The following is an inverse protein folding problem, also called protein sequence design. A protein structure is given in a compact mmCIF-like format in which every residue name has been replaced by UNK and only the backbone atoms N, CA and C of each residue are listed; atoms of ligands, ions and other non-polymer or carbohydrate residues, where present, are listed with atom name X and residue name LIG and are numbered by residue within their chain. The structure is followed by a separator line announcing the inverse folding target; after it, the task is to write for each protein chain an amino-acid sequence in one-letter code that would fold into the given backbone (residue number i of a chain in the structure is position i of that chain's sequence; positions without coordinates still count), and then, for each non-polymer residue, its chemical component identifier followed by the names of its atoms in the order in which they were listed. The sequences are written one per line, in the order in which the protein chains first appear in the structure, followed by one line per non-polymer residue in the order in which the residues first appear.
data_IF_257532505184
#
_entry.id   IF_257532505184
#
_cell.length_a   1.000
_cell.length_b   1.000
_cell.length_c   1.000
_cell.angle_alpha   90.00
_cell.angle_beta   90.00
_cell.angle_gamma   90.00
#
_symmetry.space_group_name_H-M   'P 1'
#
loop_
_entity.id
_entity.type
_entity.pdbx_description
1 polymer ?
#
# COMPACT_ATOMS: atom_id res chain seq x y z
N UNK A 1 5.54 8.62 15.40
CA UNK A 1 4.11 8.77 16.28
C UNK A 1 3.58 9.17 14.67
N UNK A 2 2.55 8.83 14.43
CA UNK A 2 1.51 9.60 13.34
C UNK A 2 0.28 10.28 13.94
N UNK A 3 0.28 11.31 13.08
CA UNK A 3 -0.94 12.30 13.68
C UNK A 3 -2.03 11.65 14.14
N UNK A 4 -3.14 12.31 14.87
CA UNK A 4 -4.55 11.24 14.88
C UNK A 4 -5.21 12.08 13.56
N UNK A 5 -4.90 13.64 13.06
CA UNK A 5 -5.87 13.92 11.53
C UNK A 5 -5.37 13.16 10.47
N UNK A 6 -4.03 13.10 10.27
CA UNK A 6 -3.63 11.86 9.42
C UNK A 6 -4.42 10.42 9.36
N UNK A 7 -4.50 9.83 10.27
CA UNK A 7 -5.79 8.74 10.45
C UNK A 7 -6.83 8.91 10.20
N UNK A 8 -7.61 9.84 10.19
CA UNK A 8 -8.93 10.64 10.46
C UNK A 8 -8.83 10.87 8.72
N UNK A 9 -7.82 11.90 7.79
CA UNK A 9 -7.89 11.71 6.57
C UNK A 9 -7.97 10.53 5.83
N UNK A 10 -6.76 9.70 6.21
CA UNK A 10 -6.85 8.55 5.41
C UNK A 10 -7.80 7.24 5.33
N UNK A 11 -8.32 7.76 6.43
CA UNK A 11 -10.10 6.54 6.88
C UNK A 11 -11.04 7.48 5.75
N UNK A 12 -11.38 8.60 5.97
CA UNK A 12 -12.30 8.97 4.73
C UNK A 12 -11.99 9.58 3.73
N UNK A 13 -10.55 9.40 2.97
CA UNK A 13 -10.06 9.15 2.03
C UNK A 13 -10.52 7.68 1.26
N UNK A 14 -9.85 6.87 1.92
CA UNK A 14 -10.48 5.05 1.71
C UNK A 14 -11.78 4.90 1.78
N UNK A 15 -12.82 5.60 2.87
CA UNK A 15 -14.24 5.13 2.62
C UNK A 15 -14.48 5.73 1.39
N UNK A 16 -13.83 7.03 1.12
CA UNK A 16 -14.36 7.86 -0.49
C UNK A 16 -14.13 6.86 -1.63
N UNK A 17 -12.88 6.23 -1.62
CA UNK A 17 -12.63 5.22 -2.61
C UNK A 17 -13.33 3.72 -2.56
N UNK A 18 -13.57 3.71 -1.77
CA UNK A 18 -14.44 2.21 -1.25
C UNK A 18 -15.71 2.60 -2.10
N UNK A 19 -16.62 3.42 -1.70
CA UNK A 19 -17.54 3.73 -2.15
C UNK A 19 -17.76 4.38 -3.44
N UNK A 20 -16.61 5.54 -3.86
CA UNK A 20 -16.81 5.21 -5.77
C UNK A 20 -16.55 4.15 -6.14
N UNK A 21 -15.61 2.92 -6.42
CA UNK A 21 -15.39 1.73 -6.64
C UNK A 21 -16.45 0.57 -6.57
N UNK A 22 -17.82 0.92 -5.69
CA UNK A 22 -18.21 -0.04 -5.04
C UNK A 22 -19.56 -0.95 -6.14
N UNK A 23 -19.44 -0.11 -7.26
CA UNK A 23 -20.32 -0.48 -8.72
C UNK A 23 -18.97 -0.81 -9.62
N UNK A 24 -17.77 -1.09 -9.33
CA UNK A 24 -16.66 -1.99 -9.97
C UNK A 24 -17.01 -3.20 -9.94
N UNK A 25 -16.33 -4.21 -10.77
CA UNK A 25 -16.03 -5.70 -11.40
C UNK A 25 -14.36 -5.30 -11.22
N UNK A 26 -13.70 -5.99 -10.29
CA UNK A 26 -14.58 -6.85 -9.00
C UNK A 26 -14.75 -5.49 -7.93
N UNK A 27 -15.91 -6.02 -7.24
CA UNK A 27 -16.53 -5.23 -6.02
C UNK A 27 -15.39 -5.18 -4.92
N UNK A 28 -14.98 -3.67 -4.60
CA UNK A 28 -13.94 -3.72 -3.41
C UNK A 28 -14.90 -3.93 -2.10
N UNK A 29 -14.34 -4.52 -1.12
CA UNK A 29 -14.74 -4.49 0.63
C UNK A 29 -13.37 -3.99 1.13
N UNK A 30 -12.63 -4.35 0.57
CA UNK A 30 -11.21 -3.30 1.24
C UNK A 30 -10.11 -2.70 0.74
N UNK A 31 -9.32 -2.45 2.01
CA UNK A 31 -7.99 -1.39 1.73
C UNK A 31 -7.25 -1.07 2.40
N UNK A 32 -5.96 0.01 2.31
CA UNK A 32 -5.45 0.43 2.68
C UNK A 32 -4.90 2.09 2.29
N UNK A 33 -4.03 2.61 2.83
CA UNK A 33 -3.53 3.59 2.56
C UNK A 33 -2.21 3.43 2.97
N UNK A 34 -1.06 3.64 2.15
CA UNK A 34 0.34 3.31 2.29
C UNK A 34 0.82 5.39 2.20
N UNK A 35 1.42 5.43 3.01
CA UNK A 35 1.83 6.74 3.51
C UNK A 35 3.43 6.60 4.15
N UNK A 36 3.90 8.07 4.10
CA UNK A 36 5.40 8.37 4.56
C UNK A 36 4.87 8.20 6.56
N UNK A 37 5.79 7.82 7.04
CA UNK A 37 5.81 7.75 8.86
C UNK A 37 7.14 8.45 9.04
N UNK A 38 7.52 8.30 10.43
CA UNK A 38 8.76 8.67 11.12
C UNK A 38 9.10 7.51 11.84
N UNK A 39 10.11 6.91 11.63
CA UNK A 39 10.68 5.78 13.08
C UNK A 39 11.77 6.04 13.54
N UNK A 40 12.42 6.32 14.60
CA UNK A 40 13.60 6.72 15.41
C UNK A 40 14.22 7.89 14.16
N UNK A 41 13.38 9.11 13.54
CA UNK A 41 13.45 10.23 12.62
C UNK A 41 13.65 9.92 11.21
N UNK A 42 14.06 8.40 10.84
CA UNK A 42 13.80 7.84 10.01
C UNK A 42 12.62 7.48 9.14
N UNK A 43 12.46 8.19 7.67
CA UNK A 43 11.54 8.17 7.01
C UNK A 43 10.96 6.44 6.49
N UNK A 44 9.77 6.34 6.89
CA UNK A 44 9.46 4.63 6.59
C UNK A 44 8.36 4.32 5.95
N UNK A 45 7.83 3.36 5.43
CA UNK A 45 6.61 3.04 5.44
C UNK A 45 5.61 2.53 6.14
N UNK A 46 4.62 3.52 6.04
CA UNK A 46 2.67 2.90 6.90
C UNK A 46 2.29 2.63 6.17
N UNK A 47 1.31 1.87 7.20
CA UNK A 47 0.21 1.23 6.77
C UNK A 47 -1.39 1.89 7.06
N UNK A 48 -2.12 2.99 6.86
CA UNK A 48 -3.15 3.03 7.63
C UNK A 48 -4.87 2.09 6.55
N UNK A 49 -5.55 1.70 8.15
CA UNK A 49 -6.66 1.12 7.58
C UNK A 49 -7.90 1.57 7.68
N UNK A 50 -9.09 0.77 7.29
CA UNK A 50 -10.41 1.50 7.20
C UNK A 50 -10.73 2.28 8.94
N UNK A 51 -10.38 1.04 9.52
CA UNK A 51 -10.90 0.84 11.25
C UNK A 51 -9.80 1.78 12.14
N UNK A 52 -8.11 2.69 11.39
CA UNK A 52 -7.80 3.05 11.83
C UNK A 52 -6.36 2.72 12.63
N UNK A 53 -6.37 1.86 12.51
CA UNK A 53 -5.28 1.28 12.61
C UNK A 53 -3.92 1.69 11.97
N UNK A 54 -2.81 2.09 12.86
CA UNK A 54 -1.73 2.54 11.80
C UNK A 54 -0.37 2.01 12.18
N UNK A 55 -0.21 1.15 11.33
CA UNK A 55 1.14 -0.32 11.38
C UNK A 55 2.55 0.15 10.63
N UNK A 56 3.44 0.08 11.13
CA UNK A 56 4.85 -0.10 9.88
C UNK A 56 4.53 -1.10 8.83
N UNK A 57 5.20 -0.45 7.43
CA UNK A 57 4.64 -1.05 6.54
C UNK A 57 6.42 -2.25 6.46
N UNK A 58 6.34 -4.08 6.46
CA UNK A 58 7.58 -4.62 6.42
C UNK A 58 6.95 -5.64 5.68
N UNK A 59 8.01 -6.46 5.31
CA UNK A 59 8.23 -7.55 4.44
C UNK A 59 7.30 -8.85 4.78
N UNK A 60 7.04 -8.86 6.37
CA UNK A 60 6.46 -10.16 6.52
C UNK A 60 4.89 -9.72 5.90
N UNK A 61 3.96 -8.59 6.38
CA UNK A 61 3.17 -8.07 5.84
C UNK A 61 3.07 -8.12 4.06
N UNK A 62 3.72 -7.28 3.53
CA UNK A 62 3.62 -7.23 2.19
C UNK A 62 3.78 -8.83 1.70
N UNK A 63 4.91 -9.89 2.32
CA UNK A 63 4.49 -11.27 1.53
C UNK A 63 3.06 -12.19 1.84
N UNK A 64 2.48 -11.55 2.76
CA UNK A 64 0.90 -11.57 2.81
C UNK A 64 -0.03 -11.54 2.18
N UNK A 65 0.42 -10.27 0.86
CA UNK A 65 -0.21 -9.80 0.28
C UNK A 65 0.16 -10.45 -0.90
N UNK A 66 0.82 -11.54 -1.77
CA UNK A 66 1.41 -12.27 -2.68
C UNK A 66 0.32 -13.23 -3.17
N UNK A 67 -0.03 -13.27 -4.33
CA UNK A 67 -0.89 -13.55 -5.23
C UNK A 67 -2.22 -13.37 -4.94
N UNK A 68 -2.25 -12.29 -4.11
CA UNK A 68 -3.63 -11.60 -3.51
C UNK A 68 -3.88 -10.48 -4.72
N UNK A 69 -4.62 -9.96 -4.91
CA UNK A 69 -5.61 -9.13 -6.21
C UNK A 69 -5.69 -7.46 -5.50
N UNK A 70 -4.71 -6.58 -6.08
CA UNK A 70 -4.58 -5.50 -5.77
C UNK A 70 -4.95 -4.45 -6.40
N UNK A 71 -5.81 -2.94 -5.97
CA UNK A 71 -5.62 -1.97 -7.06
C UNK A 71 -5.20 -0.86 -6.38
N UNK A 72 -4.19 -0.39 -7.23
CA UNK A 72 -3.80 1.27 -6.76
C UNK A 72 -5.17 2.44 -7.53
N UNK A 73 -6.02 2.89 -6.12
CA UNK A 73 -6.90 4.27 -6.69
C UNK A 73 -8.10 3.03 -7.06
N UNK A 74 -8.36 1.74 -6.92
CA UNK A 74 -9.34 1.02 -7.95
C UNK A 74 -9.27 1.07 -9.35
N UNK A 75 -8.17 1.73 -10.16
CA UNK A 75 -8.27 1.56 -11.58
C UNK A 75 -7.44 0.57 -11.88
N UNK A 76 -5.27 0.47 -11.32
CA UNK A 76 -4.66 -0.24 -12.00
C UNK A 76 -4.57 -1.20 -11.21
N UNK A 77 -4.42 -2.45 -11.75
CA UNK A 77 -3.73 -3.76 -11.05
C UNK A 77 -2.58 -3.72 -10.34
N UNK A 78 -1.80 -4.05 -9.48
CA UNK A 78 -0.64 -3.79 -8.72
C UNK A 78 -0.28 -5.16 -8.55
N UNK A 79 1.47 -5.63 -8.10
CA UNK A 79 1.80 -6.39 -7.12
C UNK A 79 2.91 -5.29 -6.05
N UNK A 80 3.04 -5.65 -5.11
CA UNK A 80 3.81 -4.86 -4.03
C UNK A 80 4.95 -6.06 -3.99
N UNK A 81 6.81 -5.50 -4.09
CA UNK A 81 7.03 -6.11 -3.47
C UNK A 81 8.17 -5.33 -2.97
N UNK A 82 8.77 -6.18 -1.53
CA UNK A 82 9.61 -5.36 -0.20
C UNK A 82 10.92 -5.04 -1.12
N UNK A 83 10.86 -3.57 -0.71
CA UNK A 83 12.15 -2.86 -1.19
C UNK A 83 13.52 -2.89 0.25
N UNK A 84 13.44 -1.70 0.44
CA UNK A 84 14.96 -1.72 1.57
C UNK A 84 14.21 -1.42 2.89
N UNK A 85 14.76 -1.95 3.80
CA UNK A 85 14.22 -2.12 4.98
C UNK A 85 15.17 -1.11 6.11
N UNK A 86 14.73 -0.59 7.36
CA UNK A 86 15.63 0.36 8.17
C UNK A 86 16.22 -0.53 9.28
N UNK A 87 17.54 -0.58 9.30
CA UNK A 87 18.03 -0.61 10.33
C UNK A 87 17.92 -0.68 11.69
N UNK A 88 17.54 -1.71 12.33
CA UNK A 88 17.08 -1.22 13.94
C UNK A 88 18.16 -0.29 14.66
N UNK A 89 18.02 0.78 15.56
CA UNK A 89 18.50 1.17 15.96
C UNK A 89 19.42 0.55 16.98
N UNK A 90 21.00 0.44 17.31
CA UNK A 90 21.60 -0.18 18.07
C UNK A 90 21.09 -1.35 19.19
N UNK A 91 21.57 -2.31 19.19
CA UNK A 91 21.38 -3.25 19.66
C UNK A 91 19.74 -3.77 19.65
N UNK A 92 18.85 -3.40 19.04
CA UNK A 92 17.55 -3.99 18.31
C UNK A 92 17.43 -5.31 17.58
N UNK A 93 17.32 -6.78 18.32
CA UNK A 93 16.61 -8.02 18.08
C UNK A 93 15.77 -8.03 17.20
N UNK A 94 15.67 -7.27 16.52
CA UNK A 94 14.37 -7.14 15.16
C UNK A 94 14.13 -7.99 14.31
N UNK A 95 14.04 -9.09 13.68
CA UNK A 95 13.75 -10.21 12.65
C UNK A 95 13.64 -9.00 11.41
N UNK A 96 14.76 -9.55 10.50
CA UNK A 96 15.12 -8.63 9.25
C UNK A 96 13.28 -7.87 8.55
N UNK A 97 12.63 -9.53 8.75
CA UNK A 97 10.55 -9.44 7.59
C UNK A 97 10.05 -8.56 8.76
N UNK A 98 10.29 -8.22 10.39
CA UNK A 98 9.46 -7.43 11.07
C UNK A 98 10.27 -5.69 10.96
N UNK A 99 11.30 -5.32 9.90
CA UNK A 99 11.47 -4.63 10.10
C UNK A 99 11.07 -3.27 9.09
N UNK A 100 10.33 -2.05 9.79
CA UNK A 100 9.82 -0.71 8.50
C UNK A 100 10.84 -0.76 7.54
N UNK A 101 9.84 -0.56 6.35
CA UNK A 101 10.42 -0.56 4.88
C UNK A 101 10.70 0.98 5.04
N UNK A 102 11.87 1.54 4.19
CA UNK A 102 12.67 2.31 3.87
C UNK A 102 11.80 2.64 2.05
N UNK A 103 11.55 1.53 1.52
CA UNK A 103 11.17 1.30 -0.11
C UNK A 103 10.06 0.23 -0.24
N UNK A 104 9.43 0.06 -1.31
CA UNK A 104 8.86 -1.25 -1.77
C UNK A 104 8.68 -0.32 -2.99
N UNK A 105 8.47 -1.87 -3.95
CA UNK A 105 8.71 -2.16 -5.75
C UNK A 105 6.99 -1.77 -5.70
N UNK A 106 6.38 -1.56 -6.59
CA UNK A 106 5.36 -1.32 -7.34
C UNK A 106 5.12 -1.61 -8.78
N UNK A 107 5.09 -2.75 -9.22
CA UNK A 107 4.78 -3.46 -10.37
C UNK A 107 2.77 -2.76 -10.98
N UNK A 108 2.78 -1.87 -11.43
CA UNK A 108 1.61 -1.59 -11.90
C UNK A 108 1.37 -2.28 -13.48
N UNK A 109 0.11 -3.29 -13.91
CA UNK A 109 -0.43 -3.73 -14.89
C UNK A 109 -2.10 -2.69 -15.21
N UNK A 110 -1.15 -1.88 -16.62
CA UNK A 110 -2.20 -1.30 -16.74
C UNK A 110 -2.95 -1.61 -18.52
N UNK A 111 -3.92 -1.54 -18.78
CA UNK A 111 -4.34 -1.97 -20.00
C UNK A 111 -4.37 -0.38 -20.84
N UNK A 112 -3.21 -0.77 -21.66
CA UNK A 112 -3.58 0.57 -22.89
C UNK A 112 -5.24 0.35 -23.78
N UNK A 113 -5.70 1.41 -23.66
CA UNK A 113 -6.73 1.69 -24.35
C UNK A 113 -6.84 2.35 -25.68
N UNK A 114 -5.93 3.15 -25.81
CA UNK A 114 -5.40 4.16 -26.78
C UNK A 114 -5.35 3.47 -28.29
N UNK A 115 -5.44 1.43 -28.32
CA UNK A 115 -4.71 1.09 -29.50
C UNK A 115 -5.98 0.60 -30.35
N UNK A 116 -6.86 0.69 -29.84
CA UNK A 116 -7.82 -0.41 -29.63
C UNK A 116 -7.77 -1.51 -29.85
N UNK A 117 -9.21 -2.41 -30.05
CA UNK A 117 -9.66 -3.89 -29.61
C UNK A 117 -8.40 -4.93 -28.81
N UNK A 118 -7.05 -4.23 -29.48
CA UNK A 118 -5.79 -5.26 -28.79
C UNK A 118 -5.64 -4.96 -27.99
N UNK A 119 -5.39 -4.96 -26.49
CA UNK A 119 -5.70 -3.88 -25.38
C UNK A 119 -4.17 -4.68 -25.15
N UNK A 120 -3.53 -4.03 -25.17
CA UNK A 120 -1.52 -3.97 -24.59
C UNK A 120 -1.73 -3.84 -23.48
N UNK A 121 -0.83 -4.91 -22.66
CA UNK A 121 -0.30 -4.62 -21.21
C UNK A 121 0.94 -3.86 -21.63
N UNK A 122 0.51 -2.67 -20.51
CA UNK A 122 1.58 -2.08 -20.27
C UNK A 122 2.14 -2.21 -18.58
N UNK A 123 3.14 -2.85 -18.64
CA UNK A 123 3.68 -2.58 -16.98
C UNK A 123 4.55 -2.18 -16.82
N UNK A 124 4.60 -0.97 -16.08
CA UNK A 124 5.43 -0.10 -15.27
C UNK A 124 5.91 -0.76 -13.91
N UNK A 125 7.02 -0.33 -13.61
CA UNK A 125 7.70 -0.45 -12.40
C UNK A 125 7.79 1.09 -11.76
N UNK A 126 8.08 1.14 -10.78
CA UNK A 126 7.51 2.44 -9.65
C UNK A 126 8.40 1.96 -8.65
N UNK A 127 9.57 2.69 -7.44
CA UNK A 127 9.64 2.77 -6.28
C UNK A 127 9.17 3.47 -5.72
N UNK A 128 8.27 3.33 -4.84
CA UNK A 128 7.85 4.12 -3.80
C UNK A 128 8.74 4.15 -2.89
N UNK A 129 9.27 5.44 -1.97
CA UNK A 129 10.02 5.65 -1.67
C UNK A 129 9.14 6.60 -0.08
N UNK A 130 9.24 5.83 0.87
CA UNK A 130 9.40 6.91 2.42
C UNK A 130 9.55 8.52 1.98
N UNK A 131 10.68 8.82 1.88
CA UNK A 131 11.29 9.88 2.15
C UNK A 131 10.96 10.76 0.85
N UNK A 132 10.46 10.17 -0.24
CA UNK A 132 9.98 11.05 -1.10
C UNK A 132 8.26 10.96 -1.58
N UNK A 133 7.59 10.11 -0.39
CA UNK A 133 6.66 9.48 -1.04
C UNK A 133 4.96 10.90 -0.13
N UNK A 134 5.00 11.72 -1.05
CA UNK A 134 3.86 13.56 -0.69
C UNK A 134 2.81 12.69 -0.61
N UNK A 135 2.22 12.14 -1.19
CA UNK A 135 0.71 11.75 -1.65
C UNK A 135 0.71 9.81 -1.25
N UNK A 136 -0.46 9.92 -0.43
CA UNK A 136 -0.45 8.62 0.34
C UNK A 136 -1.38 7.74 -0.97
N UNK A 137 -0.98 6.86 -0.68
CA UNK A 137 -1.29 5.50 -2.34
C UNK A 137 -2.70 4.95 -1.41
N UNK A 138 -3.52 4.97 -2.12
CA UNK A 138 -4.91 4.02 -1.77
C UNK A 138 -4.35 2.81 -2.56
N UNK A 139 -4.90 1.54 -1.53
CA UNK A 139 -4.19 0.51 -2.30
C UNK A 139 -5.82 -0.82 -1.71
N UNK A 140 -6.91 -1.06 -2.61
CA UNK A 140 -8.02 -1.03 -2.34
C UNK A 140 -7.73 -3.15 -3.08
N UNK A 141 -8.79 -4.07 -2.36
CA UNK A 141 -8.73 -5.36 -2.81
C UNK A 141 -10.72 -6.02 -2.32
N UNK A 142 -10.62 -6.72 -3.32
CA UNK A 142 -12.30 -7.47 -3.29
C UNK A 142 -12.59 -7.92 -1.95
N UNK A 143 -10.99 -8.59 -1.38
CA UNK A 143 -11.53 -9.00 0.30
C UNK A 143 -10.20 -8.69 0.73
N UNK A 144 -10.76 -8.87 2.04
CA UNK A 144 -9.27 -8.52 3.10
C UNK A 144 -8.61 -9.93 3.32
N UNK A 145 -7.02 -9.83 3.06
CA UNK A 145 -6.52 -10.82 3.12
C UNK A 145 -6.65 -11.00 4.81
N UNK A 146 -6.53 -12.82 4.65
CA UNK A 146 -6.85 -12.79 6.25
C UNK A 146 -5.37 -12.88 7.38
N UNK A 147 -4.17 -12.44 6.98
CA UNK A 147 -3.03 -12.00 7.86
C UNK A 147 -3.15 -10.47 7.80
N UNK A 148 -3.95 -9.38 7.05
CA UNK A 148 -4.11 -8.23 7.59
C UNK A 148 -4.68 -7.80 8.59
N UNK A 149 -4.77 -6.27 9.21
CA UNK A 149 -5.50 -5.76 9.83
C UNK A 149 -6.57 -5.68 9.51
N UNK A 150 -7.58 -5.14 10.50
CA UNK A 150 -9.57 -4.74 10.02
C UNK A 150 -9.06 -3.41 9.21
#
# INVERSE_FOLDING_TARGET
MVPYHTIAFSQQKLRAALRRAAGQDPAFTYGFVVHSRRHHERPTLGLITLHGESLAFNERLLKSLEGFPLWLFGHARITLVPGISVAPAEGGRTKQADRPLASMLMHIATFDTSTGVTQHLVQVEAVVKAESLVQPLLILSPTRPAAWPM
#
